data_IF_604954231418
#
_entry.id   IF_604954231418
#
_cell.length_a   1.000
_cell.length_b   1.000
_cell.length_c   1.000
_cell.angle_alpha   90.00
_cell.angle_beta   90.00
_cell.angle_gamma   90.00
#
_symmetry.space_group_name_H-M   'P 1'
#
loop_
_entity.id
_entity.type
_entity.pdbx_description
1 polymer ?
#
# COMPACT_ATOMS: atom_id res chain seq x y z
N UNK A 1 42.09 20.32 28.62
CA UNK A 1 40.38 20.03 28.04
C UNK A 1 40.46 20.33 26.32
N UNK A 2 41.59 20.61 25.68
CA UNK A 2 41.39 20.58 24.24
C UNK A 2 40.82 21.61 23.59
N UNK A 3 39.47 22.32 24.47
CA UNK A 3 38.28 23.30 24.13
C UNK A 3 39.29 24.59 23.58
N UNK A 4 38.45 25.27 22.61
CA UNK A 4 38.90 26.13 21.85
C UNK A 4 37.95 27.43 22.04
N UNK A 5 36.98 27.44 23.51
CA UNK A 5 36.20 28.52 24.24
C UNK A 5 37.27 28.74 25.00
N UNK A 6 37.39 30.06 24.70
CA UNK A 6 38.04 31.21 25.44
C UNK A 6 37.65 32.52 26.02
N UNK A 7 37.02 32.77 26.92
CA UNK A 7 36.91 34.10 27.36
C UNK A 7 38.07 34.68 27.70
N UNK A 8 38.36 36.35 27.69
CA UNK A 8 38.90 37.59 28.24
C UNK A 8 38.17 37.83 29.17
N UNK A 9 38.36 38.29 30.83
CA UNK A 9 37.65 38.16 31.84
C UNK A 9 38.35 39.70 32.33
N UNK A 10 37.69 40.79 32.87
CA UNK A 10 38.26 41.61 33.87
C UNK A 10 39.42 42.78 32.82
N UNK A 11 39.56 43.86 33.64
CA UNK A 11 40.39 44.71 33.35
C UNK A 11 41.69 44.64 33.05
N UNK A 12 41.90 43.24 33.20
CA UNK A 12 43.41 42.58 33.08
C UNK A 12 43.91 41.81 31.77
N UNK A 13 42.47 42.09 31.27
CA UNK A 13 42.57 40.56 29.66
C UNK A 13 43.04 39.48 30.55
N UNK A 14 42.62 38.47 31.77
CA UNK A 14 42.89 37.59 31.92
C UNK A 14 42.18 36.71 30.93
N UNK A 15 42.72 35.53 30.28
CA UNK A 15 41.98 34.55 29.43
C UNK A 15 42.01 33.32 30.49
N UNK A 16 40.78 32.72 30.30
CA UNK A 16 40.12 31.85 30.34
C UNK A 16 38.88 31.04 29.18
N UNK A 17 39.85 29.59 30.06
CA UNK A 17 38.39 28.49 29.21
C UNK A 17 37.44 28.53 29.67
N UNK A 18 36.30 28.84 29.09
CA UNK A 18 34.90 28.84 29.64
C UNK A 18 34.89 27.15 30.05
N UNK A 19 35.07 26.12 29.32
CA UNK A 19 34.32 24.58 29.59
C UNK A 19 35.27 23.84 30.89
N UNK A 20 36.48 24.79 30.69
CA UNK A 20 37.20 24.05 32.35
C UNK A 20 37.82 25.03 33.24
N UNK A 21 37.66 26.14 33.08
CA UNK A 21 37.86 27.24 34.33
C UNK A 21 39.28 27.52 34.39
N UNK A 22 40.20 26.62 33.92
CA UNK A 22 41.34 26.81 33.34
C UNK A 22 42.39 28.71 32.85
N UNK A 23 42.87 28.86 33.58
CA UNK A 23 43.68 30.54 33.20
C UNK A 23 44.99 30.00 32.50
N UNK A 24 45.83 28.85 32.75
CA UNK A 24 46.66 28.59 31.53
C UNK A 24 46.62 28.53 30.54
N UNK A 25 46.40 28.99 29.32
CA UNK A 25 46.04 29.14 28.01
C UNK A 25 47.27 29.18 27.07
N UNK A 26 47.51 27.53 27.04
CA UNK A 26 48.82 27.18 26.06
C UNK A 26 48.25 27.69 24.12
N UNK A 27 48.86 28.73 24.11
CA UNK A 27 48.85 29.18 22.65
C UNK A 27 49.65 27.86 21.55
N UNK A 28 48.85 27.17 20.77
CA UNK A 28 49.28 26.09 19.96
C UNK A 28 49.64 26.66 19.08
N UNK A 29 49.91 26.61 17.90
CA UNK A 29 50.43 27.44 16.49
C UNK A 29 49.89 25.84 15.28
N UNK A 30 48.76 25.84 15.12
CA UNK A 30 48.56 24.97 14.44
C UNK A 30 48.52 25.25 12.67
N UNK A 31 49.16 24.74 11.98
CA UNK A 31 49.47 24.98 10.83
C UNK A 31 48.28 24.14 9.74
N UNK A 32 47.06 25.42 9.45
CA UNK A 32 46.06 24.83 8.74
C UNK A 32 46.86 24.76 7.45
N UNK A 33 47.03 23.71 6.56
CA UNK A 33 46.45 23.64 5.11
C UNK A 33 45.93 24.62 3.98
N UNK A 34 46.50 25.18 3.59
CA UNK A 34 45.40 26.58 2.92
C UNK A 34 45.83 26.64 1.17
N UNK A 35 44.82 26.23 0.41
CA UNK A 35 44.72 26.52 -1.28
C UNK A 35 45.58 27.87 -1.77
N UNK A 36 46.89 27.46 -2.00
CA UNK A 36 47.34 29.05 -2.81
C UNK A 36 46.62 29.96 -3.42
N UNK A 37 45.14 29.04 -4.51
CA UNK A 37 44.76 29.91 -5.52
C UNK A 37 43.31 30.61 -4.74
N UNK A 38 42.80 30.15 -3.61
CA UNK A 38 41.37 30.49 -3.20
C UNK A 38 41.41 30.39 -1.28
N UNK A 39 42.88 30.85 -1.01
CA UNK A 39 42.96 30.09 0.67
C UNK A 39 41.82 29.21 1.32
N UNK A 40 41.14 28.58 0.51
CA UNK A 40 40.19 27.48 1.21
C UNK A 40 41.54 26.27 2.22
N UNK A 41 40.40 26.26 3.48
CA UNK A 41 41.46 25.06 3.87
C UNK A 41 40.80 23.77 3.87
N UNK A 42 39.74 23.30 3.06
CA UNK A 42 38.97 22.38 2.46
C UNK A 42 40.24 21.64 1.21
N UNK A 43 40.98 21.18 1.99
CA UNK A 43 42.21 20.73 0.71
C UNK A 43 42.00 19.20 1.30
N UNK A 44 41.47 18.21 -0.18
CA UNK A 44 41.28 17.63 0.17
C UNK A 44 42.34 16.49 -0.76
N UNK A 45 42.95 15.20 -0.47
CA UNK A 45 43.85 14.44 -0.68
C UNK A 45 43.73 13.88 -2.19
N UNK A 46 44.25 14.50 -3.33
CA UNK A 46 43.35 13.96 -4.25
C UNK A 46 43.07 12.47 -5.06
N UNK A 47 43.93 11.74 -4.08
CA UNK A 47 44.40 9.84 -4.00
C UNK A 47 42.61 9.48 -3.49
N UNK A 48 42.51 10.16 -1.64
CA UNK A 48 41.49 10.01 -1.18
C UNK A 48 39.72 10.81 -2.16
N UNK A 49 40.05 11.72 -2.87
CA UNK A 49 39.36 11.70 -3.83
C UNK A 49 38.88 10.93 -5.00
N UNK A 50 39.69 10.36 -5.46
CA UNK A 50 39.53 9.48 -6.48
C UNK A 50 38.97 8.12 -5.67
N UNK A 51 39.42 7.74 -5.10
CA UNK A 51 38.70 6.46 -4.38
C UNK A 51 37.48 6.67 -3.78
N UNK A 52 37.12 7.65 -3.28
CA UNK A 52 35.63 8.28 -3.15
C UNK A 52 34.81 7.96 -4.18
N UNK A 53 35.29 8.57 -5.36
CA UNK A 53 34.73 9.01 -6.65
C UNK A 53 33.95 7.51 -7.06
N UNK A 54 35.05 6.45 -7.17
CA UNK A 54 35.31 5.05 -7.73
C UNK A 54 34.27 4.58 -6.70
N UNK A 55 33.92 4.99 -5.46
CA UNK A 55 33.10 4.38 -4.65
C UNK A 55 32.12 4.56 -4.90
N UNK A 56 31.52 5.95 -4.66
CA UNK A 56 29.97 6.32 -5.18
C UNK A 56 29.62 5.65 -6.81
N UNK A 57 30.61 5.60 -7.48
CA UNK A 57 30.14 4.97 -8.71
C UNK A 57 29.56 3.42 -8.15
N UNK A 58 30.48 2.65 -7.85
CA UNK A 58 30.32 1.02 -7.48
C UNK A 58 28.83 0.95 -6.69
N UNK A 59 29.02 1.48 -5.37
CA UNK A 59 27.38 2.04 -4.96
C UNK A 59 26.08 2.92 -5.78
N UNK A 60 26.17 3.38 -6.82
CA UNK A 60 25.28 3.68 -7.46
C UNK A 60 24.40 2.54 -8.40
N UNK A 61 25.45 1.84 -8.84
CA UNK A 61 25.45 0.28 -9.61
C UNK A 61 24.99 -0.71 -8.78
N UNK A 62 25.24 -0.61 -7.60
CA UNK A 62 24.34 -2.12 -6.72
C UNK A 62 23.21 -1.01 -5.88
N UNK A 63 23.32 0.27 -6.21
CA UNK A 63 21.73 0.41 -5.44
C UNK A 63 20.94 0.34 -6.38
N UNK A 64 20.64 -0.20 -7.85
CA UNK A 64 20.00 -0.21 -8.97
C UNK A 64 18.83 -1.47 -8.01
N UNK A 65 19.31 -2.24 -7.47
CA UNK A 65 18.72 -3.55 -6.69
C UNK A 65 17.37 -2.51 -6.00
N UNK A 66 17.49 -1.95 -5.35
CA UNK A 66 16.27 -1.04 -4.45
C UNK A 66 15.58 -0.88 -5.42
N UNK A 67 15.42 -0.53 -6.56
CA UNK A 67 14.51 -0.37 -7.74
C UNK A 67 13.08 -1.28 -7.65
N UNK A 68 13.75 -2.84 -7.38
CA UNK A 68 12.31 -3.40 -6.93
C UNK A 68 11.84 -3.72 -6.24
N UNK A 69 12.22 -3.55 -5.21
CA UNK A 69 11.41 -3.89 -3.54
C UNK A 69 10.24 -3.22 -3.79
N UNK A 70 10.08 -1.92 -4.27
CA UNK A 70 8.39 -0.96 -4.28
C UNK A 70 7.61 -1.58 -5.40
N UNK A 71 8.30 -2.46 -6.24
CA UNK A 71 7.12 -2.95 -7.39
C UNK A 71 6.88 -4.55 -6.77
N UNK A 72 8.00 -5.06 -5.93
CA UNK A 72 7.52 -6.33 -5.29
C UNK A 72 5.92 -6.52 -4.19
N UNK A 73 6.46 -5.14 -3.65
CA UNK A 73 5.32 -5.40 -2.78
C UNK A 73 4.25 -5.27 -3.12
N UNK A 74 3.92 -4.23 -4.29
CA UNK A 74 2.73 -3.78 -5.03
C UNK A 74 2.50 -5.22 -5.78
N UNK A 75 2.98 -5.68 -6.45
CA UNK A 75 2.42 -7.35 -6.99
C UNK A 75 2.45 -7.91 -6.12
N UNK A 76 2.39 -8.23 -4.80
CA UNK A 76 1.85 -9.37 -3.75
C UNK A 76 0.93 -8.51 -3.34
N UNK A 77 0.26 -7.46 -3.53
CA UNK A 77 -0.72 -6.94 -2.42
C UNK A 77 -1.76 -7.12 -3.98
N UNK A 78 -1.62 -6.81 -5.43
CA UNK A 78 -2.30 -7.09 -6.66
C UNK A 78 -3.04 -8.65 -6.45
N UNK A 79 -2.25 -9.74 -6.32
CA UNK A 79 -2.45 -11.08 -5.69
C UNK A 79 -3.62 -11.02 -4.55
N UNK A 80 -3.32 -10.59 -3.55
CA UNK A 80 -4.14 -11.20 -2.25
C UNK A 80 -5.08 -10.44 -2.80
N UNK A 81 -5.33 -9.02 -2.80
CA UNK A 81 -6.24 -8.07 -3.50
C UNK A 81 -7.62 -9.19 -4.78
N UNK A 82 -6.47 -9.85 -5.45
CA UNK A 82 -7.27 -10.93 -6.81
C UNK A 82 -7.48 -12.22 -5.73
N UNK A 83 -6.87 -12.46 -5.28
CA UNK A 83 -7.41 -13.74 -4.23
C UNK A 83 -8.69 -13.91 -3.39
N UNK A 84 -8.58 -12.35 -2.54
CA UNK A 84 -10.12 -11.74 -1.72
C UNK A 84 -11.40 -11.20 -2.23
N UNK A 85 -10.92 -11.25 -4.22
CA UNK A 85 -12.07 -11.01 -4.72
C UNK A 85 -12.66 -12.54 -5.46
N UNK A 86 -11.44 -12.99 -5.71
CA UNK A 86 -12.32 -14.56 -6.22
C UNK A 86 -13.07 -14.98 -4.83
N UNK A 87 -12.18 -15.22 -3.57
CA UNK A 87 -12.75 -15.55 -2.75
C UNK A 87 -14.56 -15.16 -2.30
N UNK A 88 -14.82 -13.73 -2.59
CA UNK A 88 -15.63 -13.01 -2.35
C UNK A 88 -17.13 -13.55 -3.20
N UNK A 89 -16.35 -13.73 -4.38
CA UNK A 89 -17.25 -14.10 -5.27
C UNK A 89 -17.66 -16.02 -5.53
N UNK A 90 -17.08 -17.15 -4.71
CA UNK A 90 -16.72 -17.87 -4.61
C UNK A 90 -18.28 -19.04 -3.54
N UNK A 91 -18.79 -19.74 -3.72
CA UNK A 91 -19.44 -20.72 -2.79
C UNK A 91 -18.94 -20.68 -1.49
N UNK A 92 -19.60 -20.49 -0.13
CA UNK A 92 -21.41 -21.11 -0.43
C UNK A 92 -22.16 -19.62 -0.53
N UNK A 93 -21.18 -18.52 0.27
CA UNK A 93 -21.78 -17.27 0.02
C UNK A 93 -21.05 -16.29 -1.10
N UNK A 94 -21.78 -15.77 -2.18
CA UNK A 94 -21.65 -15.02 -3.51
C UNK A 94 -22.31 -13.79 -3.08
N UNK A 95 -20.80 -13.06 -2.71
CA UNK A 95 -21.12 -11.75 -2.77
C UNK A 95 -21.19 -10.48 -3.84
N UNK A 96 -22.34 -10.20 -4.54
CA UNK A 96 -21.41 -9.41 -5.64
C UNK A 96 -21.45 -7.99 -5.27
N UNK A 97 -21.78 -7.68 -4.54
CA UNK A 97 -21.24 -5.71 -3.95
C UNK A 97 -20.40 -5.43 -5.13
N UNK A 98 -19.94 -4.13 -5.45
CA UNK A 98 -18.84 -3.53 -6.09
C UNK A 98 -18.95 -4.26 -7.48
N UNK A 99 -19.60 -4.60 -8.29
CA UNK A 99 -19.94 -5.30 -9.41
C UNK A 99 -18.44 -4.49 -10.77
N UNK A 100 -18.17 -3.71 -10.13
CA UNK A 100 -16.97 -3.00 -11.08
C UNK A 100 -15.31 -3.55 -10.70
N UNK A 101 -14.87 -4.32 -9.57
CA UNK A 101 -14.07 -4.35 -8.37
C UNK A 101 -13.40 -5.03 -9.79
N UNK A 102 -13.97 -6.29 -10.05
CA UNK A 102 -12.75 -7.03 -11.41
C UNK A 102 -12.42 -6.25 -12.60
N UNK A 103 -12.84 -5.57 -13.17
CA UNK A 103 -13.14 -4.11 -14.05
C UNK A 103 -11.09 -3.61 -13.08
N UNK A 104 -11.64 -2.99 -12.07
CA UNK A 104 -11.28 -2.16 -11.48
C UNK A 104 -9.43 -2.53 -11.51
N UNK A 105 -9.69 -3.58 -10.70
CA UNK A 105 -8.37 -4.31 -10.19
C UNK A 105 -7.66 -4.95 -11.72
N UNK A 106 -8.68 -5.81 -12.96
CA UNK A 106 -7.62 -5.62 -14.18
C UNK A 106 -7.02 -4.34 -14.38
N UNK A 107 -7.67 -3.24 -14.37
CA UNK A 107 -6.93 -2.09 -14.90
C UNK A 107 -5.61 -1.83 -13.94
N UNK A 108 -5.86 -1.95 -12.77
CA UNK A 108 -4.73 -1.89 -11.70
C UNK A 108 -3.79 -2.72 -12.00
N UNK A 109 -3.81 -4.21 -12.14
CA UNK A 109 -2.89 -5.07 -13.11
C UNK A 109 -2.14 -4.48 -14.90
N UNK A 110 -3.04 -4.19 -15.21
CA UNK A 110 -2.44 -3.47 -16.68
C UNK A 110 -1.96 -2.03 -16.34
N UNK A 111 -2.29 -1.31 -15.73
CA UNK A 111 -1.40 -0.03 -15.12
C UNK A 111 0.19 -0.22 -14.47
N UNK A 112 0.35 -1.72 -13.88
CA UNK A 112 1.33 -2.45 -13.18
C UNK A 112 2.43 -2.88 -13.95
N UNK A 113 1.73 -3.34 -14.99
CA UNK A 113 2.60 -3.97 -16.26
C UNK A 113 3.19 -2.72 -17.10
N UNK A 114 2.55 -1.54 -17.16
CA UNK A 114 2.98 -0.48 -18.04
C UNK A 114 3.92 -0.18 -17.13
N UNK A 115 3.84 0.30 -15.88
CA UNK A 115 4.61 1.01 -14.79
C UNK A 115 6.13 -0.01 -15.05
N UNK A 116 5.77 -1.04 -15.19
CA UNK A 116 7.04 -2.28 -14.93
C UNK A 116 7.84 -2.05 -16.21
N UNK A 117 7.19 -2.24 -17.36
CA UNK A 117 7.56 -1.61 -18.85
C UNK A 117 8.52 -0.44 -19.24
N UNK A 118 8.17 0.72 -18.35
CA UNK A 118 8.46 2.33 -18.35
C UNK A 118 9.77 1.96 -17.33
N UNK A 119 10.01 0.88 -16.24
CA UNK A 119 10.90 1.10 -15.54
C UNK A 119 12.12 0.50 -16.24
N UNK A 120 11.64 -0.66 -16.42
CA UNK A 120 12.81 -1.72 -17.16
C UNK A 120 13.12 -0.61 -18.12
N UNK A 121 12.52 0.30 -18.89
CA UNK A 121 13.36 1.21 -20.12
C UNK A 121 14.77 2.25 -19.44
N UNK A 122 14.05 2.55 -18.62
CA UNK A 122 14.45 4.19 -17.74
C UNK A 122 15.83 3.02 -17.18
N UNK A 123 15.52 2.22 -16.66
CA UNK A 123 16.70 1.19 -15.87
C UNK A 123 17.75 1.01 -16.90
N UNK A 124 17.47 0.54 -18.43
CA UNK A 124 18.39 0.28 -19.40
C UNK A 124 18.72 1.56 -20.03
N UNK A 125 18.42 2.72 -19.93
CA UNK A 125 19.43 3.47 -20.10
C UNK A 125 20.36 4.14 -18.89
N UNK A 126 19.71 4.12 -17.84
CA UNK A 126 21.04 4.47 -17.03
C UNK A 126 22.16 3.69 -16.98
N UNK A 127 21.37 2.05 -16.93
CA UNK A 127 22.67 1.42 -17.45
C UNK A 127 23.81 1.24 -18.51
N UNK A 128 23.08 2.09 -19.94
CA UNK A 128 23.78 2.28 -20.38
C UNK A 128 25.03 3.22 -20.44
N UNK A 129 24.18 4.72 -19.58
CA UNK A 129 25.33 5.73 -19.15
C UNK A 129 26.22 5.14 -18.43
N UNK A 130 26.06 4.55 -17.48
CA UNK A 130 27.26 3.41 -16.04
C UNK A 130 28.01 2.92 -17.00
N UNK A 131 27.81 2.21 -18.12
CA UNK A 131 28.82 1.46 -19.45
C UNK A 131 29.34 2.58 -20.00
N UNK A 132 29.05 3.21 -20.50
CA UNK A 132 29.85 4.33 -21.37
C UNK A 132 30.76 5.02 -20.73
N UNK A 133 30.32 5.39 -19.44
CA UNK A 133 31.69 6.63 -18.44
C UNK A 133 32.46 5.34 -17.73
N UNK A 134 32.15 3.74 -17.45
CA UNK A 134 32.98 3.38 -16.68
C UNK A 134 34.87 3.09 -16.36
N UNK A 135 35.04 3.59 -17.72
CA UNK A 135 36.12 4.01 -17.73
C UNK A 135 36.76 5.12 -17.03
N UNK A 136 36.22 5.98 -16.84
CA UNK A 136 36.45 7.24 -16.08
C UNK A 136 37.02 6.70 -14.35
N UNK A 137 36.03 5.72 -13.95
CA UNK A 137 36.19 5.09 -12.68
C UNK A 137 36.70 3.93 -12.63
N UNK A 138 36.82 3.31 -13.22
CA UNK A 138 37.66 1.89 -13.21
C UNK A 138 38.78 1.97 -13.51
N UNK A 139 39.61 3.47 -14.15
CA UNK A 139 40.90 3.96 -14.01
C UNK A 139 41.38 5.26 -13.88
N UNK A 140 40.76 5.37 -12.40
CA UNK A 140 40.82 6.90 -11.56
C UNK A 140 42.17 7.23 -11.76
N UNK A 141 42.52 6.11 -11.27
CA UNK A 141 44.21 6.37 -10.72
C UNK A 141 44.95 7.02 -11.80
N UNK A 142 45.23 6.33 -12.90
CA UNK A 142 45.82 6.27 -13.74
C UNK A 142 45.33 7.57 -15.12
N UNK A 143 44.28 8.66 -14.59
CA UNK A 143 44.10 9.92 -15.03
C UNK A 143 44.65 11.03 -14.41
N UNK A 144 44.44 11.86 -15.07
CA UNK A 144 45.54 12.78 -15.11
C UNK A 144 44.22 13.83 -13.94
N UNK A 145 45.19 14.49 -12.82
CA UNK A 145 44.34 15.01 -11.87
C UNK A 145 43.36 16.11 -12.43
N UNK A 146 43.46 17.13 -13.17
CA UNK A 146 42.79 17.62 -13.75
C UNK A 146 41.25 17.59 -14.15
N UNK A 147 41.38 16.10 -14.76
CA UNK A 147 39.82 15.67 -14.77
C UNK A 147 39.25 15.37 -13.76
N UNK A 148 39.87 15.25 -12.76
CA UNK A 148 38.63 15.03 -11.17
C UNK A 148 37.16 15.83 -11.78
N UNK A 149 37.42 17.04 -12.14
CA UNK A 149 35.94 17.67 -12.19
C UNK A 149 35.27 17.75 -12.89
N UNK A 150 35.54 16.51 -14.30
CA UNK A 150 35.09 16.06 -15.24
C UNK A 150 34.23 15.10 -14.50
N UNK A 151 35.06 13.73 -14.07
CA UNK A 151 34.68 12.90 -13.22
C UNK A 151 33.34 12.88 -12.60
N UNK A 152 33.94 14.40 -11.72
CA UNK A 152 32.78 14.77 -10.37
C UNK A 152 31.11 15.07 -11.33
N UNK A 153 31.67 15.73 -11.84
CA UNK A 153 30.14 16.04 -13.15
C UNK A 153 29.28 15.20 -13.83
N UNK A 154 30.59 14.26 -14.26
CA UNK A 154 29.45 12.74 -14.94
C UNK A 154 29.40 12.01 -13.55
N UNK A 155 29.56 11.76 -12.90
CA UNK A 155 28.91 10.54 -11.55
C UNK A 155 27.27 11.57 -11.32
N UNK A 156 27.60 13.64 -11.19
CA UNK A 156 26.42 13.82 -11.04
C UNK A 156 25.22 13.78 -11.49
N UNK A 157 25.59 13.74 -13.25
CA UNK A 157 24.58 13.13 -14.60
C UNK A 157 24.04 11.64 -13.71
N UNK A 158 25.15 11.14 -13.90
CA UNK A 158 24.62 9.71 -13.36
C UNK A 158 23.65 9.48 -12.07
N UNK A 159 24.23 10.25 -10.78
CA UNK A 159 23.02 10.30 -10.11
C UNK A 159 21.75 11.13 -10.08
N UNK A 160 21.88 11.65 -10.93
CA UNK A 160 20.55 12.62 -11.69
C UNK A 160 19.54 11.77 -12.29
N UNK A 161 19.75 11.17 -13.20
CA UNK A 161 19.46 9.73 -13.68
C UNK A 161 19.00 8.70 -12.85
N UNK A 162 19.51 8.25 -11.79
CA UNK A 162 19.34 7.13 -10.80
C UNK A 162 17.76 7.98 -9.79
N UNK A 163 18.35 9.31 -9.76
CA UNK A 163 17.18 9.64 -8.76
C UNK A 163 15.78 10.57 -9.58
N UNK A 164 16.06 10.47 -10.62
CA UNK A 164 15.04 10.11 -11.71
C UNK A 164 14.12 9.22 -11.79
N UNK A 165 14.61 7.92 -11.96
CA UNK A 165 14.12 6.81 -11.98
C UNK A 165 13.71 6.69 -10.20
N UNK A 166 14.12 7.16 -9.19
CA UNK A 166 13.62 6.71 -7.65
C UNK A 166 11.82 7.40 -7.62
N UNK A 167 12.44 8.78 -8.21
CA UNK A 167 11.27 10.01 -8.16
C UNK A 167 10.07 9.08 -9.24
N UNK A 168 9.89 8.16 -10.29
CA UNK A 168 8.89 7.67 -10.83
C UNK A 168 8.77 6.84 -10.47
N UNK A 169 9.55 5.84 -9.50
CA UNK A 169 8.89 4.53 -8.71
C UNK A 169 7.96 5.23 -7.59
N UNK A 170 8.25 6.26 -6.75
CA UNK A 170 7.84 6.63 -5.71
C UNK A 170 6.34 7.33 -5.99
N UNK A 171 6.13 7.85 -7.52
CA UNK A 171 5.17 8.55 -8.10
C UNK A 171 4.02 7.41 -8.71
N UNK A 172 4.02 6.72 -9.34
CA UNK A 172 3.68 5.09 -9.61
C UNK A 172 2.88 4.13 -8.26
N UNK A 173 4.15 4.18 -7.52
CA UNK A 173 3.67 3.87 -6.04
C UNK A 173 2.48 3.56 -5.34
N UNK A 174 3.04 5.56 -5.33
CA UNK A 174 1.65 6.22 -4.55
C UNK A 174 0.46 5.69 -5.39
N UNK A 175 -0.01 6.02 -6.89
CA UNK A 175 -0.67 6.59 -7.40
C UNK A 175 -1.20 4.83 -7.62
N UNK A 176 -0.86 3.73 -7.53
CA UNK A 176 -1.35 2.28 -7.29
C UNK A 176 -1.79 1.80 -6.18
N UNK A 177 -1.33 2.73 -4.98
CA UNK A 177 -1.87 2.41 -3.78
C UNK A 177 -2.80 2.99 -3.19
N UNK A 178 -2.81 3.86 -3.73
CA UNK A 178 -3.95 4.73 -3.74
C UNK A 178 -5.37 4.16 -4.40
N UNK A 179 -5.29 3.48 -5.45
CA UNK A 179 -6.39 2.65 -5.81
C UNK A 179 -6.89 0.80 -5.05
N UNK A 180 -5.28 0.34 -4.99
CA UNK A 180 -5.37 -0.77 -4.04
C UNK A 180 -6.38 -0.38 -2.65
N UNK A 181 -5.75 0.59 -1.83
CA UNK A 181 -6.52 1.12 -0.51
C UNK A 181 -7.81 1.66 -0.85
N UNK A 182 -8.27 2.08 -1.94
CA UNK A 182 -10.02 1.84 -2.34
C UNK A 182 -10.20 0.67 -2.21
N UNK A 183 -10.11 -0.47 -3.53
CA UNK A 183 -10.10 -1.82 -3.28
C UNK A 183 -10.43 -2.42 -1.96
N UNK A 184 -9.19 -2.45 -0.98
CA UNK A 184 -9.24 -2.87 0.11
C UNK A 184 -10.84 -2.31 1.07
N UNK A 185 -11.32 -0.84 0.92
CA UNK A 185 -12.37 -0.42 2.00
C UNK A 185 -13.59 -1.13 0.85
N UNK A 186 -13.59 -1.68 0.10
CA UNK A 186 -14.48 -2.33 -0.83
C UNK A 186 -14.61 -3.41 -0.14
N UNK A 187 -13.65 -4.27 0.17
CA UNK A 187 -13.60 -5.54 0.26
C UNK A 187 -13.94 -5.91 1.53
N UNK A 188 -13.25 -4.61 3.25
CA UNK A 188 -13.68 -4.53 4.25
C UNK A 188 -15.07 -4.59 4.24
N UNK A 189 -16.20 -4.29 3.48
CA UNK A 189 -17.51 -4.68 3.46
C UNK A 189 -17.74 -5.41 2.90
N UNK A 190 -17.59 -6.02 2.13
CA UNK A 190 -17.53 -7.67 1.77
C UNK A 190 -17.61 -8.47 2.37
N UNK A 191 -16.13 -8.69 3.23
CA UNK A 191 -16.19 -9.43 4.48
C UNK A 191 -16.58 -9.18 5.51
N UNK A 192 -17.08 -8.50 5.64
CA UNK A 192 -18.37 -7.88 6.77
C UNK A 192 -19.73 -8.82 6.70
N UNK A 193 -19.48 -8.45 5.40
CA UNK A 193 -21.54 -9.27 5.05
C UNK A 193 -21.28 -10.91 4.74
N UNK A 194 -19.92 -11.08 3.86
CA UNK A 194 -19.98 -12.41 4.10
C UNK A 194 -19.56 -13.27 5.50
N UNK A 195 -19.33 -12.27 6.35
CA UNK A 195 -19.28 -12.88 7.99
C UNK A 195 -20.42 -12.78 8.29
N UNK A 196 -21.57 -12.28 8.40
CA UNK A 196 -22.52 -12.35 8.80
C UNK A 196 -23.30 -13.88 8.17
N UNK A 197 -23.40 -13.78 7.05
CA UNK A 197 -24.23 -14.84 5.91
C UNK A 197 -23.25 -15.91 6.56
N UNK A 198 -22.34 -16.00 6.09
CA UNK A 198 -21.32 -17.66 6.79
C UNK A 198 -21.61 -18.13 8.08
N UNK A 199 -21.50 -17.37 8.79
CA UNK A 199 -21.85 -17.76 10.11
C UNK A 199 -23.59 -17.97 10.58
N UNK A 200 -24.54 -17.85 9.75
CA UNK A 200 -26.08 -17.66 9.82
C UNK A 200 -26.66 -18.88 9.24
N UNK A 201 -25.84 -18.93 8.04
CA UNK A 201 -26.32 -20.13 6.33
C UNK A 201 -27.01 -21.06 6.92
N UNK A 202 -26.75 -21.98 8.07
CA UNK A 202 -28.13 -23.18 8.60
C UNK A 202 -29.32 -22.22 8.31
N UNK A 203 -29.60 -21.03 8.95
CA UNK A 203 -30.79 -20.53 9.09
C UNK A 203 -31.36 -19.97 8.18
N UNK A 204 -30.43 -19.47 7.18
CA UNK A 204 -31.03 -18.64 6.09
C UNK A 204 -31.52 -19.44 4.84
N UNK A 205 -30.80 -20.56 5.07
CA UNK A 205 -31.40 -21.83 3.83
C UNK A 205 -31.56 -20.99 2.57
N UNK A 206 -29.94 -20.51 1.80
CA UNK A 206 -30.24 -19.30 1.00
C UNK A 206 -30.34 -20.57 -0.23
N UNK A 207 -31.01 -20.10 -1.47
CA UNK A 207 -31.04 -20.36 -3.03
C UNK A 207 -29.82 -20.20 -3.38
N UNK A 208 -29.16 -20.91 -4.64
CA UNK A 208 -28.38 -21.22 -5.17
C UNK A 208 -27.90 -19.93 -5.60
N UNK A 209 -29.05 -18.86 -5.98
CA UNK A 209 -28.93 -17.40 -6.39
C UNK A 209 -29.24 -16.10 -5.33
N UNK A 210 -29.43 -17.06 -4.68
CA UNK A 210 -29.61 -15.69 -3.38
C UNK A 210 -28.62 -15.21 -3.04
N UNK A 211 -27.99 -14.08 -3.73
CA UNK A 211 -27.27 -13.25 -3.21
C UNK A 211 -27.13 -11.95 -1.78
N UNK A 212 -26.52 -12.31 -1.17
CA UNK A 212 -26.42 -11.12 0.20
C UNK A 212 -26.32 -9.53 -0.22
N UNK A 213 -27.26 -9.17 0.35
CA UNK A 213 -27.26 -7.51 -0.07
C UNK A 213 -26.95 -7.08 1.48
N UNK A 214 -27.26 -7.22 2.58
CA UNK A 214 -26.95 -6.72 3.48
C UNK A 214 -27.08 -7.29 5.00
N UNK A 215 -26.79 -7.32 6.09
CA UNK A 215 -26.82 -7.77 7.42
C UNK A 215 -26.52 -6.84 8.79
N UNK A 216 -27.43 -6.80 9.68
CA UNK A 216 -27.42 -5.65 10.55
C UNK A 216 -27.81 -6.43 11.93
N UNK A 217 -27.50 -5.81 12.69
CA UNK A 217 -28.16 -6.03 14.22
C UNK A 217 -29.29 -5.46 14.61
N UNK A 218 -30.43 -6.16 14.87
CA UNK A 218 -31.49 -5.76 14.57
C UNK A 218 -32.43 -5.81 16.40
N UNK A 219 -33.23 -5.49 16.51
CA UNK A 219 -34.44 -5.35 17.89
C UNK A 219 -35.50 -5.76 17.41
N UNK A 220 -36.19 -6.67 17.37
CA UNK A 220 -37.87 -7.09 16.96
C UNK A 220 -38.11 -6.16 18.57
N UNK A 221 -39.71 -5.08 17.62
CA UNK A 221 -39.83 -4.65 18.50
C UNK A 221 -41.49 -4.73 18.65
N UNK A 222 -41.85 -5.07 17.21
CA UNK A 222 -43.41 -5.73 17.32
C UNK A 222 -43.24 -6.83 16.21
N UNK A 223 -44.41 -7.90 15.84
CA UNK A 223 -44.23 -8.88 15.05
C UNK A 223 -45.51 -9.56 14.84
N UNK A 224 -46.03 -10.43 14.07
CA UNK A 224 -46.97 -10.66 13.95
C UNK A 224 -47.03 -12.41 14.82
N UNK A 225 -47.12 -12.60 15.75
CA UNK A 225 -48.06 -13.67 17.07
C UNK A 225 -47.85 -12.46 18.01
N UNK A 226 -48.70 -12.05 18.82
CA UNK A 226 -49.16 -11.05 20.23
C UNK A 226 -49.56 -12.10 21.36
N UNK A 227 -49.72 -13.63 20.92
CA UNK A 227 -50.14 -14.60 22.02
C UNK A 227 -48.90 -14.82 22.74
N UNK A 228 -47.35 -14.53 21.91
CA UNK A 228 -46.31 -14.87 22.48
C UNK A 228 -45.39 -14.26 23.22
N UNK A 229 -44.45 -14.67 24.13
CA UNK A 229 -43.82 -13.70 25.38
C UNK A 229 -42.32 -13.52 24.16
N UNK A 230 -42.30 -12.96 23.15
CA UNK A 230 -41.19 -12.30 22.14
C UNK A 230 -40.80 -10.95 23.13
N UNK A 231 -40.45 -10.65 24.12
CA UNK A 231 -40.31 -9.15 24.75
C UNK A 231 -38.71 -9.02 24.02
N UNK A 232 -38.78 -7.98 23.42
CA UNK A 232 -38.05 -7.20 22.69
C UNK A 232 -36.57 -7.80 22.11
N UNK A 233 -36.40 -8.57 21.03
CA UNK A 233 -35.61 -9.86 20.65
C UNK A 233 -34.44 -9.11 20.32
N UNK A 234 -33.05 -9.38 20.46
CA UNK A 234 -32.28 -8.82 19.50
C UNK A 234 -31.52 -9.96 18.41
N UNK A 235 -31.13 -9.70 17.59
CA UNK A 235 -30.99 -10.39 16.15
C UNK A 235 -30.51 -10.02 15.16
N UNK A 236 -30.12 -10.21 14.34
CA UNK A 236 -29.75 -10.11 12.90
C UNK A 236 -30.86 -10.16 11.54
N UNK A 237 -31.02 -8.66 11.05
CA UNK A 237 -31.62 -8.72 10.04
C UNK A 237 -30.96 -9.12 8.60
N UNK A 238 -31.11 -10.01 7.51
CA UNK A 238 -30.57 -10.36 6.31
C UNK A 238 -31.26 -10.17 6.10
N UNK A 239 -30.94 -9.59 4.86
CA UNK A 239 -31.80 -8.91 3.19
C UNK A 239 -30.35 -9.27 2.53
N UNK A 240 -31.52 -10.13 1.42
CA UNK A 240 -30.90 -10.86 0.40
C UNK A 240 -31.34 -9.95 -0.85
N UNK A 241 -31.54 -10.89 -2.45
CA UNK A 241 -32.20 -9.73 -3.44
C UNK A 241 -33.58 -10.59 -3.39
N UNK A 242 -33.57 -12.03 -2.81
CA UNK A 242 -34.70 -12.83 -2.78
C UNK A 242 -35.64 -12.55 -1.74
N UNK A 243 -35.08 -12.34 -0.24
CA UNK A 243 -35.53 -13.03 1.30
C UNK A 243 -34.96 -11.61 2.36
N UNK A 244 -36.65 -11.42 2.81
CA UNK A 244 -35.57 -11.08 4.05
C UNK A 244 -36.19 -11.97 5.15
N UNK A 245 -35.02 -11.89 6.07
CA UNK A 245 -35.02 -12.92 7.12
C UNK A 245 -34.82 -12.45 8.19
N UNK A 246 -35.40 -12.68 9.52
CA UNK A 246 -34.72 -12.40 10.78
C UNK A 246 -34.34 -13.52 11.67
N UNK A 247 -32.82 -13.60 12.32
CA UNK A 247 -32.61 -14.52 13.46
C UNK A 247 -32.22 -14.11 14.76
N UNK A 248 -32.87 -14.39 15.37
CA UNK A 248 -32.91 -14.23 17.09
C UNK A 248 -31.53 -14.72 17.63
N UNK A 249 -31.04 -13.95 18.64
CA UNK A 249 -30.23 -14.68 19.01
C UNK A 249 -30.53 -14.65 20.47
N UNK A 250 -30.43 -15.39 21.23
CA UNK A 250 -30.84 -15.63 23.18
C UNK A 250 -29.65 -16.77 23.83
N UNK A 251 -29.76 -16.33 24.97
CA UNK A 251 -29.20 -17.52 26.12
C UNK A 251 -27.50 -16.44 26.74
N UNK A 252 -27.67 -16.79 27.85
CA UNK A 252 -26.24 -16.00 28.31
C UNK A 252 -24.96 -16.44 28.18
N UNK A 253 -24.94 -18.10 28.38
CA UNK A 253 -23.62 -19.06 28.81
C UNK A 253 -23.44 -19.97 26.91
N UNK A 254 -24.62 -20.04 26.41
CA UNK A 254 -24.93 -20.95 24.79
C UNK A 254 -25.68 -19.98 24.30
N UNK A 255 -25.16 -18.89 23.13
CA UNK A 255 -25.88 -18.03 22.01
C UNK A 255 -26.84 -19.71 21.62
N UNK A 256 -28.12 -19.60 21.58
CA UNK A 256 -29.22 -20.15 20.19
C UNK A 256 -29.35 -19.09 19.62
N UNK A 257 -29.78 -19.81 18.53
CA UNK A 257 -30.24 -19.24 17.09
C UNK A 257 -31.26 -19.46 16.64
N UNK A 258 -32.60 -18.33 16.20
CA UNK A 258 -33.72 -19.38 16.08
C UNK A 258 -34.19 -18.31 14.69
N UNK A 259 -34.31 -18.90 13.36
CA UNK A 259 -35.18 -17.72 12.95
C UNK A 259 -36.24 -17.51 13.04
N UNK A 260 -36.75 -16.23 12.83
CA UNK A 260 -38.16 -15.72 13.55
C UNK A 260 -39.21 -15.68 12.42
N UNK A 261 -38.51 -15.01 10.97
CA UNK A 261 -39.40 -15.15 10.24
C UNK A 261 -38.46 -15.26 8.55
N UNK A 262 -38.89 -15.18 7.52
CA UNK A 262 -38.32 -15.55 6.43
C UNK A 262 -39.36 -14.97 4.89
N UNK A 263 -39.12 -14.22 4.50
CA UNK A 263 -40.52 -13.43 3.90
C UNK A 263 -39.77 -13.12 2.38
N UNK A 264 -40.31 -13.21 1.21
CA UNK A 264 -39.85 -12.71 0.10
C UNK A 264 -39.77 -10.86 -0.24
N UNK A 265 -38.64 -10.46 -0.65
CA UNK A 265 -38.47 -9.19 -0.48
C UNK A 265 -39.55 -8.55 -1.88
N UNK A 266 -39.96 -9.33 -2.64
CA UNK A 266 -40.57 -9.03 -3.85
C UNK A 266 -41.84 -9.06 -3.01
N UNK A 267 -42.65 -9.45 -2.12
CA UNK A 267 -44.16 -9.83 -1.40
C UNK A 267 -43.74 -8.13 -0.09
N UNK A 268 -43.28 -7.47 -0.37
CA UNK A 268 -43.02 -6.34 0.54
C UNK A 268 -43.78 -4.98 0.55
N UNK A 269 -44.63 -4.97 0.77
CA UNK A 269 -45.73 -3.58 0.27
C UNK A 269 -45.34 -2.67 0.76
N UNK A 270 -44.93 -2.53 2.44
CA UNK A 270 -44.24 -1.12 2.67
C UNK A 270 -43.16 -1.04 3.37
N UNK A 271 -42.41 0.10 3.27
CA UNK A 271 -41.49 -0.05 4.30
C UNK A 271 -40.99 1.63 4.57
N UNK A 272 -41.06 1.48 6.41
CA UNK A 272 -40.91 3.00 6.04
C UNK A 272 -40.48 3.55 7.67
N UNK A 273 -39.61 4.59 8.16
CA UNK A 273 -39.29 4.75 8.85
C UNK A 273 -40.83 5.35 10.23
N UNK A 274 -40.76 4.90 11.52
CA UNK A 274 -41.76 5.32 12.58
C UNK A 274 -41.08 5.58 13.50
N UNK A 275 -41.85 6.98 14.25
CA UNK A 275 -41.53 7.31 15.40
C UNK A 275 -40.39 8.65 15.07
N UNK A 276 -40.63 9.64 16.16
CA UNK A 276 -40.03 10.75 15.58
C UNK A 276 -38.41 11.12 16.60
N UNK A 277 -38.78 10.06 18.08
CA UNK A 277 -37.53 10.02 18.87
C UNK A 277 -36.98 8.90 18.88
N UNK A 278 -38.06 7.88 18.92
CA UNK A 278 -37.53 6.33 18.53
C UNK A 278 -37.64 5.89 17.52
N UNK A 279 -37.30 6.46 16.36
CA UNK A 279 -37.42 5.83 15.24
C UNK A 279 -37.36 3.93 15.31
N UNK A 280 -38.19 3.55 14.76
CA UNK A 280 -38.55 2.00 14.27
C UNK A 280 -38.45 1.87 12.57
N UNK A 281 -37.62 1.14 12.31
CA UNK A 281 -37.74 0.32 10.62
C UNK A 281 -39.28 -0.31 10.79
N UNK A 282 -39.88 -0.07 10.22
CA UNK A 282 -41.56 -0.82 9.36
C UNK A 282 -41.40 -1.49 8.21
N UNK A 283 -41.87 -2.48 8.55
CA UNK A 283 -42.08 -3.34 7.11
C UNK A 283 -43.19 -4.19 7.21
N UNK A 284 -43.79 -4.37 6.26
CA UNK A 284 -45.20 -4.59 6.27
C UNK A 284 -45.33 -5.82 4.76
N UNK A 285 -45.69 -6.90 4.78
CA UNK A 285 -45.98 -8.01 3.53
C UNK A 285 -47.76 -7.97 3.92
N UNK A 286 -48.16 -9.00 2.72
CA UNK A 286 -49.17 -8.97 2.94
C UNK A 286 -50.02 -9.98 4.14
N UNK A 287 -49.29 -10.75 4.74
CA UNK A 287 -49.43 -11.73 5.46
C UNK A 287 -48.76 -11.64 6.80
N UNK A 288 -47.91 -10.21 7.19
CA UNK A 288 -46.92 -10.02 8.12
C UNK A 288 -46.59 -8.53 8.33
N UNK A 289 -46.48 -7.90 9.78
CA UNK A 289 -46.07 -6.76 9.54
C UNK A 289 -44.99 -7.03 10.81
N UNK A 290 -43.43 -6.22 11.25
CA UNK A 290 -42.72 -6.10 11.58
C UNK A 290 -42.37 -4.64 12.09
N UNK A 291 -41.85 -4.50 13.46
CA UNK A 291 -41.28 -3.11 13.30
C UNK A 291 -39.71 -3.66 14.41
N UNK A 292 -38.45 -3.08 13.68
CA UNK A 292 -37.32 -3.41 14.43
C UNK A 292 -36.97 -1.71 14.80
N UNK A 293 -36.44 -2.02 16.02
CA UNK A 293 -35.50 -1.24 16.47
C UNK A 293 -34.01 -1.25 16.05
N UNK A 294 -33.13 -0.29 15.49
CA UNK A 294 -31.85 -0.61 14.95
C UNK A 294 -30.36 0.47 15.50
N UNK A 295 -29.52 0.48 14.96
CA UNK A 295 -28.16 0.90 16.03
C UNK A 295 -28.84 2.36 15.44
N UNK A 296 -28.03 3.04 16.34
CA UNK A 296 -28.44 4.80 15.93
C UNK A 296 -27.49 5.03 14.40
N UNK A 297 -28.24 6.15 13.61
CA UNK A 297 -27.60 6.02 12.25
C UNK A 297 -27.62 5.45 11.27
N UNK A 298 -28.27 4.04 11.54
CA UNK A 298 -28.40 2.89 10.59
C UNK A 298 -29.44 2.94 10.12
N UNK A 299 -31.03 3.25 10.14
CA UNK A 299 -32.25 3.12 9.55
C UNK A 299 -32.38 3.82 8.15
N UNK A 300 -31.98 4.70 7.79
CA UNK A 300 -32.24 5.48 6.51
C UNK A 300 -31.17 4.14 5.49
N UNK A 301 -29.26 4.03 6.02
CA UNK A 301 -28.96 2.80 5.32
C UNK A 301 -29.64 1.45 5.21
N UNK A 302 -30.25 0.60 6.26
CA UNK A 302 -30.82 -0.18 5.67
C UNK A 302 -32.32 0.13 5.18
N UNK A 303 -33.07 1.06 5.04
CA UNK A 303 -33.95 1.27 4.07
C UNK A 303 -33.54 1.43 2.29
N UNK A 304 -31.75 2.00 2.17
CA UNK A 304 -31.62 1.75 0.92
C UNK A 304 -31.15 0.80 0.31
N UNK A 305 -30.56 -0.49 1.13
CA UNK A 305 -30.62 -1.78 0.88
C UNK A 305 -31.40 -2.58 1.48
N UNK A 306 -32.61 -2.47 2.10
CA UNK A 306 -34.44 -3.23 1.03
C UNK A 306 -34.39 -2.45 -0.17
N UNK A 307 -34.24 -1.18 -0.65
CA UNK A 307 -35.01 -0.70 -1.98
C UNK A 307 -34.29 -1.17 -3.01
N UNK A 308 -32.96 -1.24 -2.62
CA UNK A 308 -31.12 -1.99 -3.71
C UNK A 308 -31.73 -3.92 -3.77
N UNK A 309 -31.87 -4.07 -2.83
CA UNK A 309 -32.66 -5.61 -2.78
C UNK A 309 -33.75 -5.85 -3.86
N UNK A 310 -34.33 -5.07 -3.95
CA UNK A 310 -35.91 -5.10 -5.33
C UNK A 310 -35.08 -5.31 -6.73
N UNK A 311 -33.81 -4.55 -6.67
CA UNK A 311 -33.60 -4.17 -8.11
C UNK A 311 -32.31 -4.70 -8.26
N UNK A 312 -31.45 -5.87 -6.98
CA UNK A 312 -30.30 -5.96 -7.07
C UNK A 312 -29.58 -6.50 -8.36
N UNK A 313 -30.16 -7.40 -8.67
CA UNK A 313 -29.82 -8.36 -10.16
C UNK A 313 -29.71 -7.34 -11.51
N UNK A 314 -30.34 -6.30 -11.63
CA UNK A 314 -30.43 -5.54 -12.87
C UNK A 314 -29.41 -4.52 -12.33
N UNK A 315 -29.15 -3.85 -11.06
CA UNK A 315 -28.23 -2.99 -10.70
C UNK A 315 -26.72 -3.36 -10.51
N UNK A 316 -26.55 -4.47 -9.91
CA UNK A 316 -25.23 -5.11 -9.78
C UNK A 316 -25.43 -6.27 -10.78
N UNK A 317 -24.73 -6.12 -11.97
CA UNK A 317 -24.35 -7.00 -13.20
C UNK A 317 -22.68 -7.46 -12.47
N UNK A 318 -22.37 -8.58 -12.41
CA UNK A 318 -21.22 -9.13 -12.07
C UNK A 318 -20.99 -9.55 -14.38
N UNK A 319 -19.31 -8.67 -14.07
CA UNK A 319 -18.62 -8.79 -15.40
C UNK A 319 -17.99 -9.44 -15.27
N UNK A 320 -18.05 -10.51 -16.00
CA UNK A 320 -17.48 -12.10 -16.04
C UNK A 320 -16.19 -11.89 -17.28
N UNK A 321 -16.70 -11.16 -18.17
CA UNK A 321 -15.54 -11.08 -19.02
C UNK A 321 -14.17 -10.63 -18.12
N UNK A 322 -14.10 -9.00 -18.01
CA UNK A 322 -13.27 -8.99 -16.82
C UNK A 322 -12.69 -9.65 -16.06
N UNK A 323 -13.60 -10.48 -15.14
CA UNK A 323 -13.36 -11.63 -14.43
C UNK A 323 -12.68 -12.51 -15.19
N UNK A 324 -12.72 -13.00 -15.97
CA UNK A 324 -12.00 -14.13 -16.79
C UNK A 324 -10.26 -13.37 -16.78
N UNK A 325 -10.51 -12.25 -17.62
CA UNK A 325 -9.08 -11.39 -18.19
C UNK A 325 -8.35 -11.33 -16.98
N UNK A 326 -8.78 -10.66 -15.70
CA UNK A 326 -8.27 -10.49 -14.03
C UNK A 326 -7.25 -11.73 -14.00
N UNK A 327 -8.39 -13.04 -13.67
CA UNK A 327 -7.44 -14.46 -13.56
C UNK A 327 -6.64 -15.28 -14.72
N UNK A 328 -6.94 -14.78 -16.32
CA UNK A 328 -5.54 -15.30 -16.79
C UNK A 328 -4.90 -13.93 -17.21
N UNK A 329 -4.66 -12.86 -15.96
CA UNK A 329 -3.79 -12.09 -16.31
C UNK A 329 -2.43 -12.62 -15.55
N UNK A 330 -1.11 -12.38 -15.77
CA UNK A 330 0.16 -13.33 -15.12
C UNK A 330 1.30 -12.03 -14.98
N UNK A 331 1.72 -11.80 -14.20
CA UNK A 331 2.42 -10.80 -13.25
C UNK A 331 3.89 -10.95 -12.77
N UNK A 332 5.25 -11.02 -13.09
CA UNK A 332 5.91 -11.38 -12.53
C UNK A 332 7.18 -10.25 -12.93
N UNK A 333 8.25 -10.42 -11.96
CA UNK A 333 9.36 -9.20 -11.65
C UNK A 333 10.97 -10.01 -12.37
N UNK A 334 10.43 -11.01 -12.80
CA UNK A 334 11.92 -11.84 -13.07
C UNK A 334 12.85 -11.17 -14.37
N UNK A 335 12.36 -10.86 -14.93
CA UNK A 335 13.06 -10.31 -16.15
C UNK A 335 13.47 -8.67 -15.64
N UNK A 336 12.76 -8.18 -15.15
CA UNK A 336 13.58 -6.93 -14.47
C UNK A 336 14.44 -7.09 -13.23
N UNK A 337 14.55 -8.33 -12.63
CA UNK A 337 15.35 -8.75 -11.48
C UNK A 337 16.41 -9.16 -12.19
N UNK A 338 16.59 -10.25 -13.00
CA UNK A 338 17.56 -10.80 -13.80
C UNK A 338 18.49 -9.85 -14.79
N UNK A 339 17.54 -8.90 -15.30
CA UNK A 339 18.43 -7.65 -16.16
C UNK A 339 19.13 -6.80 -15.04
N UNK A 340 18.91 -6.32 -14.08
CA UNK A 340 19.46 -5.78 -12.54
C UNK A 340 20.57 -6.55 -12.26
N UNK A 341 20.42 -8.01 -11.92
CA UNK A 341 21.08 -8.92 -10.99
C UNK A 341 22.56 -8.72 -12.29
N UNK A 342 22.16 -9.38 -13.41
CA UNK A 342 23.26 -9.64 -14.56
C UNK A 342 24.13 -8.37 -15.01
N UNK A 343 23.29 -7.02 -14.68
CA UNK A 343 24.22 -5.77 -15.00
C UNK A 343 24.90 -5.66 -14.25
N UNK A 344 24.51 -5.45 -12.65
CA UNK A 344 25.59 -5.86 -11.56
C UNK A 344 26.74 -6.30 -11.45
N UNK A 345 26.42 -7.69 -11.70
CA UNK A 345 27.60 -9.05 -11.89
C UNK A 345 28.75 -8.71 -13.10
N UNK A 346 28.20 -8.19 -14.00
CA UNK A 346 29.04 -7.49 -15.64
C UNK A 346 30.25 -6.39 -14.97
N UNK A 347 29.06 -5.41 -14.25
CA UNK A 347 30.02 -4.24 -13.92
C UNK A 347 31.28 -4.71 -12.45
N UNK A 348 31.35 -5.80 -11.90
CA UNK A 348 31.94 -5.85 -11.13
C UNK A 348 32.68 -7.30 -11.36
N UNK A 349 32.51 -7.76 -12.39
CA UNK A 349 33.28 -8.83 -13.01
C UNK A 349 34.15 -7.62 -13.64
N UNK A 350 34.15 -7.27 -14.81
CA UNK A 350 34.76 -6.54 -15.32
C UNK A 350 36.05 -5.60 -14.07
N UNK A 351 35.52 -5.36 -13.42
CA UNK A 351 36.37 -4.25 -12.24
C UNK A 351 37.21 -5.10 -11.38
N UNK A 352 36.80 -6.68 -11.63
CA UNK A 352 37.61 -7.69 -11.15
C UNK A 352 39.14 -7.84 -11.79
N UNK A 353 38.85 -7.73 -13.20
CA UNK A 353 39.66 -8.12 -14.18
C UNK A 353 40.63 -6.74 -14.22
N UNK A 354 40.22 -5.46 -14.01
CA UNK A 354 40.66 -4.18 -14.14
C UNK A 354 41.41 -4.48 -13.23
N UNK A 355 41.32 -5.01 -11.86
CA UNK A 355 42.35 -4.74 -10.95
C UNK A 355 43.54 -6.09 -10.69
N UNK A 356 42.76 -6.82 -11.46
CA UNK A 356 43.83 -8.19 -12.44
C UNK A 356 45.49 -7.59 -13.01
N UNK A 357 44.37 -7.01 -13.87
CA UNK A 357 45.54 -6.01 -15.15
C UNK A 357 46.39 -5.47 -14.48
N UNK A 358 46.26 -4.88 -13.05
CA UNK A 358 47.05 -3.58 -12.86
C UNK A 358 48.33 -4.52 -11.88
N UNK A 359 47.69 -5.44 -11.32
CA UNK A 359 48.90 -6.20 -9.99
C UNK A 359 49.47 -6.52 -11.03
N UNK A 360 49.25 -7.19 -11.88
CA UNK A 360 50.34 -7.35 -13.02
C UNK A 360 51.40 -6.77 -13.76
N UNK A 361 50.82 -5.11 -13.41
CA UNK A 361 51.89 -4.81 -14.18
C UNK A 361 52.81 -3.67 -12.94
N UNK A 362 52.44 -3.97 -12.20
CA UNK A 362 53.74 -3.25 -10.43
C UNK A 362 55.01 -4.17 -10.54
#
# INVERSE_FOLDING_TARGET
CNSKNIAISGSNKQKICNDCGKENIIQKNQLLKSCPKCHSHQIVNIYEKKEDLEKQFLELIKNARSFIDPFRDIVNSLYMIRQRVFDARTPPIRCYHYPKMESDLLALFKLFIYAKENLLEKIHNLIQHLSINKEYFFNIYTQQNSNIRIIEDILENLNRSYNSITDFIQSNVKTINTSIDNLLKNLIFIDKITFYFKNYIKFLNLAEDEKPVYAIYAKLANGLNTEDKYKKDKGILFITNFDLSFVHEYGRLKRKKKGIFKAPVKDLTSVKIKGKLFKKLYIEFPYGRYEFTLPANSISRVLDYLLLARSFDETIVYDKVAAKKLYDIDVDLSDLTNYIEETINSFFSIKCQYNNVNSNNV
#
